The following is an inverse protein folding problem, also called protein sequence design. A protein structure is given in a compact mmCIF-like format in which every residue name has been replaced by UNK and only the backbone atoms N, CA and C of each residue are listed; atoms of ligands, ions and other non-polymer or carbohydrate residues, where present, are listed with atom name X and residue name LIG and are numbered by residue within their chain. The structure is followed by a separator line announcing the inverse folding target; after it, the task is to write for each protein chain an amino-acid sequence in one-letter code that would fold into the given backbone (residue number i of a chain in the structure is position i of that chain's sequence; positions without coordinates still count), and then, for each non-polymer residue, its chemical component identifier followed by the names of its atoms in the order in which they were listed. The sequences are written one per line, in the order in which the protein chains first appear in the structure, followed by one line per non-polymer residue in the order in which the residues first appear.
data_IF_724253111655
#
_entry.id   IF_724253111655
#
_cell.length_a   1.000
_cell.length_b   1.000
_cell.length_c   1.000
_cell.angle_alpha   90.00
_cell.angle_beta   90.00
_cell.angle_gamma   90.00
#
_symmetry.space_group_name_H-M   'P 1'
#
loop_
_entity.id
_entity.type
_entity.pdbx_description
1 polymer ?
#
# COMPACT_ATOMS: atom_id res chain seq x y z
N UNK A 1 -4.58 10.02 27.83
CA UNK A 1 -5.97 10.56 27.62
C UNK A 1 -6.01 10.33 25.72
N UNK A 2 -6.63 9.26 25.52
CA UNK A 2 -6.49 9.17 24.24
C UNK A 2 -7.37 10.09 23.15
N UNK A 3 -7.10 11.22 23.05
CA UNK A 3 -7.11 12.00 21.89
C UNK A 3 -7.15 11.73 20.05
N UNK A 4 -7.93 10.66 19.89
CA UNK A 4 -8.83 10.51 18.38
C UNK A 4 -8.28 11.97 17.53
N UNK A 5 -7.51 11.94 16.42
CA UNK A 5 -7.87 12.89 15.71
C UNK A 5 -8.37 12.49 14.77
N UNK A 6 -9.05 13.86 13.56
CA UNK A 6 -9.81 13.73 12.68
C UNK A 6 -9.40 12.62 11.77
N UNK A 7 -7.97 12.16 11.31
CA UNK A 7 -7.07 11.64 10.57
C UNK A 7 -7.18 10.63 11.04
N UNK A 8 -7.02 9.96 12.52
CA UNK A 8 -6.97 8.71 13.17
C UNK A 8 -7.89 7.83 13.14
N UNK A 9 -9.06 8.42 13.23
CA UNK A 9 -10.82 8.07 13.12
C UNK A 9 -11.05 7.58 11.35
N UNK A 10 -10.14 8.61 10.55
CA UNK A 10 -10.83 8.09 8.83
C UNK A 10 -10.02 7.03 9.12
N UNK A 11 -8.69 6.78 9.49
CA UNK A 11 -7.94 5.72 9.55
C UNK A 11 -8.13 3.67 9.69
N UNK A 12 -8.64 4.58 11.05
CA UNK A 12 -9.23 3.09 11.61
C UNK A 12 -10.02 2.77 11.35
N UNK A 13 -11.33 3.89 10.50
CA UNK A 13 -12.77 3.36 9.80
C UNK A 13 -12.58 2.39 8.53
N UNK A 14 -11.07 3.18 7.24
CA UNK A 14 -10.86 2.05 6.38
C UNK A 14 -10.42 0.98 6.58
N UNK A 15 -9.68 0.68 8.31
CA UNK A 15 -8.94 -0.45 8.31
C UNK A 15 -10.07 -1.29 8.83
N UNK A 16 -11.48 -0.88 9.71
CA UNK A 16 -12.57 -1.82 9.84
C UNK A 16 -13.25 -2.17 8.83
N UNK A 17 -13.30 -1.28 8.39
CA UNK A 17 -14.29 -1.75 6.56
C UNK A 17 -13.65 -2.90 6.27
N UNK A 18 -11.47 -3.20 6.31
CA UNK A 18 -10.85 -3.94 5.54
C UNK A 18 -11.06 -5.13 6.08
N UNK A 19 -11.39 -4.90 7.44
CA UNK A 19 -11.55 -6.37 8.80
C UNK A 19 -12.66 -6.72 7.87
N UNK A 20 -13.78 -6.06 7.74
CA UNK A 20 -15.41 -6.66 7.39
C UNK A 20 -15.45 -7.58 5.86
N UNK A 21 -14.75 -6.36 5.23
CA UNK A 21 -14.48 -7.27 4.30
C UNK A 21 -13.88 -8.47 3.82
N UNK A 22 -12.80 -8.90 4.61
CA UNK A 22 -11.84 -9.86 5.42
C UNK A 22 -12.94 -10.75 5.80
N UNK A 23 -13.45 -10.77 6.63
CA UNK A 23 -14.71 -11.98 7.07
C UNK A 23 -15.33 -11.68 5.84
N UNK A 24 -16.00 -10.90 4.75
CA UNK A 24 -17.51 -11.29 4.09
C UNK A 24 -16.19 -12.01 3.03
N UNK A 25 -15.59 -11.74 2.85
CA UNK A 25 -14.76 -12.56 1.55
C UNK A 25 -13.66 -14.32 2.11
N UNK A 26 -13.32 -14.21 2.97
CA UNK A 26 -12.35 -15.45 4.05
C UNK A 26 -11.34 -15.48 3.56
N UNK A 27 -10.42 -15.91 4.30
CA UNK A 27 -8.63 -15.95 4.44
C UNK A 27 -8.03 -16.02 2.96
N UNK A 28 -8.39 -17.11 2.01
CA UNK A 28 -7.86 -17.76 0.77
C UNK A 28 -7.73 -15.95 -0.33
N UNK A 29 -8.51 -15.60 -0.21
CA UNK A 29 -9.11 -14.52 -0.75
C UNK A 29 -8.43 -12.87 -0.71
N UNK A 30 -7.96 -12.90 0.77
CA UNK A 30 -7.37 -11.86 1.55
C UNK A 30 -5.99 -12.18 1.37
N UNK A 31 -5.62 -13.45 1.23
CA UNK A 31 -4.12 -14.33 1.25
C UNK A 31 -3.79 -13.54 -0.17
N UNK A 32 -4.82 -13.84 -1.13
CA UNK A 32 -4.47 -13.66 -2.81
C UNK A 32 -3.99 -12.05 -2.95
N UNK A 33 -5.50 -11.19 -2.08
CA UNK A 33 -4.82 -10.04 -2.36
C UNK A 33 -3.62 -9.34 -1.64
N UNK A 34 -3.47 -9.62 -0.65
CA UNK A 34 -1.60 -9.49 0.02
C UNK A 34 -0.93 -10.08 -0.80
N UNK A 35 -0.98 -10.82 -1.37
CA UNK A 35 0.54 -11.55 -2.57
C UNK A 35 0.26 -10.60 -3.58
N UNK A 36 -1.05 -10.19 -3.72
CA UNK A 36 -1.30 -8.92 -5.11
C UNK A 36 -0.88 -7.60 -4.63
N UNK A 37 -1.56 -7.29 -3.48
CA UNK A 37 -0.61 -5.63 -3.09
C UNK A 37 1.18 -5.83 -2.87
N UNK A 38 1.61 -6.75 -2.40
CA UNK A 38 3.30 -6.89 -3.18
C UNK A 38 4.15 -6.86 -3.98
N UNK A 39 3.07 -7.72 -5.06
CA UNK A 39 3.51 -7.65 -6.31
C UNK A 39 3.12 -6.34 -7.15
N UNK A 40 1.88 -6.16 -6.73
CA UNK A 40 1.89 -4.77 -7.08
C UNK A 40 2.32 -3.18 -6.71
N UNK A 41 2.93 -3.70 -5.43
CA UNK A 41 4.13 -2.47 -4.99
C UNK A 41 5.04 -2.57 -5.86
N UNK A 42 5.79 -3.47 -6.29
CA UNK A 42 6.70 -4.25 -6.69
C UNK A 42 6.54 -3.55 -8.40
N UNK A 43 5.36 -4.20 -8.95
CA UNK A 43 5.20 -3.47 -10.04
C UNK A 43 5.20 -2.22 -10.53
N UNK A 44 4.60 -1.38 -9.17
CA UNK A 44 4.49 0.06 -9.27
C UNK A 44 5.66 0.49 -9.09
N UNK A 45 6.50 0.39 -8.11
CA UNK A 45 7.88 0.77 -8.03
C UNK A 45 8.56 1.02 -9.27
N UNK A 46 8.72 0.18 -10.52
CA UNK A 46 9.55 -0.09 -11.28
C UNK A 46 8.69 0.91 -12.43
N UNK A 47 7.36 0.65 -12.64
CA UNK A 47 6.46 1.51 -13.52
C UNK A 47 6.01 2.91 -13.94
N UNK A 48 5.95 3.47 -12.21
CA UNK A 48 5.68 4.61 -12.04
C UNK A 48 6.26 5.66 -13.45
N UNK A 49 7.70 5.59 -13.46
CA UNK A 49 8.24 6.51 -14.19
C UNK A 49 7.62 7.57 -15.55
N UNK A 50 7.52 6.55 -16.47
CA UNK A 50 6.72 6.58 -17.54
C UNK A 50 5.64 7.58 -17.46
N UNK A 51 4.50 6.74 -16.39
CA UNK A 51 3.51 7.15 -16.31
C UNK A 51 3.58 8.59 -15.75
N UNK A 52 4.22 8.81 -15.06
CA UNK A 52 4.22 10.03 -14.11
C UNK A 52 4.78 11.36 -15.25
N UNK A 53 5.81 11.42 -16.78
CA UNK A 53 5.96 11.64 -17.25
C UNK A 53 4.93 11.84 -18.10
N UNK A 54 3.79 11.26 -18.23
CA UNK A 54 2.47 11.67 -19.27
C UNK A 54 1.51 12.47 -18.57
N UNK A 55 1.76 12.25 -16.96
CA UNK A 55 1.02 12.71 -16.22
C UNK A 55 1.38 14.39 -15.60
N UNK A 56 3.14 14.62 -15.60
CA UNK A 56 3.30 16.07 -15.20
C UNK A 56 2.38 17.44 -16.04
N UNK A 57 2.16 17.04 -16.63
CA UNK A 57 1.46 18.44 -17.59
C UNK A 57 0.13 18.65 -16.85
N UNK A 58 -0.61 17.89 -16.61
CA UNK A 58 -2.18 17.61 -15.39
C UNK A 58 -1.34 18.10 -14.32
N UNK A 59 -0.35 18.10 -13.59
CA UNK A 59 0.07 18.67 -11.91
C UNK A 59 1.18 20.12 -11.77
N UNK A 60 1.27 20.75 -13.03
CA UNK A 60 1.39 22.16 -13.18
C UNK A 60 2.87 21.83 -12.98
N UNK A 61 3.61 21.04 -13.31
CA UNK A 61 5.33 20.69 -12.91
C UNK A 61 5.34 20.20 -11.59
N UNK A 62 4.62 19.66 -10.74
CA UNK A 62 4.55 19.27 -9.43
C UNK A 62 4.90 17.78 -9.85
N UNK A 63 6.80 17.17 -9.51
CA UNK A 63 6.74 16.22 -10.17
C UNK A 63 6.47 15.24 -8.83
N UNK A 64 6.67 15.71 -7.77
CA UNK A 64 6.34 14.26 -6.61
C UNK A 64 4.75 14.27 -6.53
N UNK A 65 3.92 15.28 -6.85
CA UNK A 65 2.11 14.26 -7.06
C UNK A 65 2.23 13.87 -8.19
N UNK A 66 2.79 14.17 -9.43
CA UNK A 66 2.74 13.17 -10.76
C UNK A 66 3.05 11.74 -10.15
N UNK A 67 4.21 11.52 -9.84
CA UNK A 67 5.10 10.34 -9.44
C UNK A 67 4.01 9.40 -8.42
N UNK A 68 3.79 10.11 -7.43
CA UNK A 68 3.39 9.61 -6.27
C UNK A 68 1.28 9.13 -6.81
N UNK A 69 0.91 9.84 -7.42
CA UNK A 69 -0.55 9.64 -8.36
C UNK A 69 -0.45 8.37 -9.18
N UNK A 70 0.88 8.16 -10.14
CA UNK A 70 1.24 7.80 -10.96
C UNK A 70 1.71 5.95 -10.35
N UNK A 71 2.03 6.24 -9.21
CA UNK A 71 2.76 5.29 -8.39
C UNK A 71 1.29 4.20 -8.20
N UNK A 72 -0.17 5.10 -7.29
CA UNK A 72 -0.86 5.24 -6.58
C UNK A 72 -1.66 4.01 -8.11
N UNK A 73 -1.97 4.74 -8.95
CA UNK A 73 -2.82 4.30 -9.81
C UNK A 73 -1.89 2.84 -10.78
N UNK A 74 -0.92 2.36 -10.88
CA UNK A 74 -0.23 1.07 -11.16
C UNK A 74 -0.64 0.07 -9.97
N UNK A 75 -0.28 0.92 -8.79
CA UNK A 75 -0.60 -0.46 -7.19
C UNK A 75 -1.93 -0.33 -7.70
N UNK A 76 -2.66 0.49 -7.08
CA UNK A 76 -4.10 -0.02 -7.09
C UNK A 76 -4.79 -1.12 -8.70
N UNK A 77 -4.10 -0.36 -9.87
CA UNK A 77 -4.79 -1.32 -10.87
C UNK A 77 -4.27 -2.85 -10.70
N UNK A 78 -3.00 -3.21 -10.53
CA UNK A 78 -2.24 -4.57 -10.48
C UNK A 78 -2.78 -4.86 -9.36
N UNK A 79 -2.93 -4.65 -8.17
CA UNK A 79 -3.65 -5.07 -6.75
C UNK A 79 -5.19 -5.56 -7.03
N UNK A 80 -6.24 -4.60 -7.29
CA UNK A 80 -7.26 -4.94 -7.96
C UNK A 80 -7.13 -6.07 -9.16
N UNK A 81 -6.36 -6.57 -10.02
CA UNK A 81 -6.69 -7.13 -11.15
C UNK A 81 -6.07 -9.14 -10.42
N UNK A 82 -5.09 -8.87 -9.30
CA UNK A 82 -4.46 -10.02 -8.48
C UNK A 82 -5.81 -10.45 -7.46
N UNK A 83 -5.81 -9.75 -7.05
CA UNK A 83 -7.44 -9.39 -6.59
C UNK A 83 -8.55 -10.38 -6.99
N UNK A 84 -8.97 -9.87 -8.12
CA UNK A 84 -9.81 -10.65 -8.61
C UNK A 84 -9.32 -12.05 -9.09
N UNK A 85 -8.47 -12.39 -9.93
CA UNK A 85 -7.65 -13.48 -10.06
C UNK A 85 -7.99 -14.40 -9.13
N UNK A 86 -7.45 -13.94 -7.77
CA UNK A 86 -7.77 -15.08 -6.26
C UNK A 86 -9.30 -15.00 -6.33
N UNK A 87 -10.49 -14.27 -6.46
CA UNK A 87 -11.43 -14.13 -6.44
C UNK A 87 -12.31 -15.41 -7.17
N UNK A 88 -11.70 -15.65 -8.10
CA UNK A 88 -11.77 -16.62 -9.51
C UNK A 88 -11.61 -17.84 -8.89
N UNK A 89 -10.52 -17.75 -8.36
CA UNK A 89 -9.70 -19.05 -7.93
C UNK A 89 -10.48 -19.99 -6.96
N UNK A 90 -10.80 -18.77 -5.95
CA UNK A 90 -11.66 -18.80 -4.54
C UNK A 90 -12.88 -19.54 -4.97
N UNK A 91 -13.73 -19.09 -5.74
CA UNK A 91 -14.98 -19.53 -6.70
C UNK A 91 -14.96 -20.95 -6.70
N UNK A 92 -13.88 -21.50 -7.49
CA UNK A 92 -13.29 -22.62 -8.07
C UNK A 92 -13.75 -23.83 -6.74
N UNK A 93 -12.59 -23.55 -5.69
CA UNK A 93 -12.21 -23.89 -4.16
C UNK A 93 -13.69 -24.18 -3.79
N UNK A 94 -14.51 -23.09 -3.69
CA UNK A 94 -15.79 -23.16 -2.73
C UNK A 94 -16.51 -24.12 -3.12
N UNK A 95 -16.54 -24.66 -4.50
CA UNK A 95 -17.41 -25.74 -4.83
C UNK A 95 -17.47 -27.28 -4.37
N UNK A 96 -15.64 -27.13 -3.41
CA UNK A 96 -15.57 -28.65 -3.48
C UNK A 96 -15.46 -28.35 -1.82
N UNK A 97 -15.84 -27.51 -1.22
CA UNK A 97 -15.55 -27.97 0.50
C UNK A 97 -17.26 -27.80 1.42
N UNK A 98 -17.50 -28.77 1.41
CA UNK A 98 -18.72 -29.16 2.32
C UNK A 98 -18.84 -29.16 3.24
N UNK A 99 -17.67 -28.37 4.11
CA UNK A 99 -17.01 -28.77 5.47
C UNK A 99 -17.78 -27.32 6.48
N UNK A 100 -19.04 -27.28 7.26
CA UNK A 100 -19.15 -25.95 7.72
C UNK A 100 -18.71 -25.56 8.54
N UNK A 101 -17.53 -26.87 9.45
CA UNK A 101 -16.71 -25.59 10.17
C UNK A 101 -15.29 -24.51 10.16
N UNK A 102 -14.86 -25.54 8.95
CA UNK A 102 -13.88 -24.63 8.06
C UNK A 102 -14.44 -23.46 7.46
N UNK A 103 -16.01 -22.81 7.33
CA UNK A 103 -16.31 -22.04 6.77
C UNK A 103 -16.00 -20.88 7.47
N UNK A 104 -16.31 -20.94 9.08
CA UNK A 104 -16.29 -19.95 10.12
C UNK A 104 -15.14 -19.74 10.28
N UNK A 105 -14.01 -20.66 10.63
CA UNK A 105 -12.32 -20.50 10.71
C UNK A 105 -11.66 -19.59 9.17
N UNK A 106 -12.23 -19.78 8.02
CA UNK A 106 -11.74 -18.91 6.93
C UNK A 106 -12.48 -17.81 6.89
N UNK A 107 -13.32 -17.52 7.57
CA UNK A 107 -13.90 -16.06 7.53
C UNK A 107 -13.67 -15.41 8.74
N UNK A 108 -13.23 -16.03 9.98
CA UNK A 108 -12.25 -14.92 11.12
C UNK A 108 -10.74 -14.68 10.50
N UNK A 109 -10.39 -16.05 9.93
CA UNK A 109 -9.26 -15.87 9.81
C UNK A 109 -9.12 -14.49 7.95
N UNK A 110 -10.26 -14.92 7.12
CA UNK A 110 -10.23 -13.45 6.60
C UNK A 110 -10.37 -12.48 6.89
N UNK A 111 -11.10 -12.24 8.20
CA UNK A 111 -11.17 -10.97 8.94
C UNK A 111 -10.11 -10.41 9.53
N UNK A 112 -9.13 -11.34 10.44
CA UNK A 112 -7.72 -10.83 10.43
C UNK A 112 -6.86 -10.65 9.49
N UNK A 113 -6.66 -11.21 8.74
CA UNK A 113 -6.01 -11.02 7.35
C UNK A 113 -6.05 -9.47 6.89
N UNK A 114 -7.60 -9.62 6.96
CA UNK A 114 -8.31 -8.26 6.41
C UNK A 114 -8.26 -6.55 6.97
N UNK A 115 -7.46 -7.41 8.03
CA UNK A 115 -7.56 -6.16 9.06
C UNK A 115 -5.99 -5.65 8.70
N UNK A 116 -5.06 -6.54 9.05
CA UNK A 116 -3.48 -6.56 8.18
C UNK A 116 -3.64 -5.76 6.81
N UNK A 117 -4.06 -6.48 5.90
CA UNK A 117 -4.47 -5.97 4.66
C UNK A 117 -4.68 -4.58 4.59
N UNK A 118 -5.79 -4.34 5.07
CA UNK A 118 -6.27 -2.52 5.42
C UNK A 118 -5.20 -1.65 6.03
N UNK A 119 -4.10 -1.84 7.09
CA UNK A 119 -3.42 -1.45 7.46
C UNK A 119 -2.31 -1.12 6.68
N UNK A 120 -1.87 -2.55 5.87
CA UNK A 120 -0.59 -2.71 5.17
C UNK A 120 -0.99 -1.47 3.95
N UNK A 121 -2.01 -1.89 3.02
CA UNK A 121 -2.40 -1.07 2.04
C UNK A 121 -2.40 0.63 2.67
N UNK A 122 -2.90 0.87 3.20
CA UNK A 122 -2.75 2.38 3.68
C UNK A 122 -1.46 2.67 4.24
N UNK A 123 -0.84 1.99 4.96
CA UNK A 123 0.84 2.34 4.85
C UNK A 123 1.29 2.69 3.69
N UNK A 124 1.25 1.82 2.98
CA UNK A 124 2.06 1.92 1.96
C UNK A 124 1.53 3.35 0.72
N UNK A 125 0.17 3.36 1.03
CA UNK A 125 -0.27 4.81 0.79
C UNK A 125 0.49 6.00 1.07
N UNK A 126 0.47 5.65 2.58
CA UNK A 126 1.07 6.94 3.07
C UNK A 126 2.42 7.01 2.65
N UNK A 127 3.71 5.98 3.01
CA UNK A 127 4.61 5.77 3.00
C UNK A 127 4.97 6.15 1.34
N UNK A 128 4.30 6.09 0.05
CA UNK A 128 4.32 6.77 -1.08
C UNK A 128 3.90 8.38 -1.37
N UNK A 129 3.13 8.82 -0.30
CA UNK A 129 2.89 10.35 -0.27
C UNK A 129 3.73 11.20 0.44
N UNK A 130 4.36 10.17 1.63
CA UNK A 130 5.86 10.98 2.11
C UNK A 130 6.91 10.68 1.16
N UNK A 131 7.30 9.68 0.14
CA UNK A 131 8.24 9.55 -0.34
C UNK A 131 8.69 10.24 -1.61
N UNK A 132 7.22 10.46 -2.11
CA UNK A 132 7.14 11.62 -3.57
C UNK A 132 6.89 13.42 -3.26
N UNK A 133 6.73 13.58 -1.82
CA UNK A 133 6.02 14.66 -1.22
C UNK A 133 5.15 15.23 -1.41
N UNK A 134 4.08 14.31 -2.03
CA UNK A 134 3.29 14.56 -3.14
C UNK A 134 2.20 15.32 -3.19
N UNK A 135 1.57 16.03 -1.70
CA UNK A 135 1.34 17.08 -0.96
C UNK A 135 1.28 17.17 0.55
N UNK A 136 1.73 18.54 0.44
CA UNK A 136 2.21 18.83 2.20
C UNK A 136 0.90 18.86 3.03
N UNK A 137 0.05 18.83 2.79
CA UNK A 137 -1.45 18.33 3.56
C UNK A 137 -1.63 17.20 4.31
N UNK A 138 -1.05 16.17 3.85
CA UNK A 138 -0.68 14.77 4.18
C UNK A 138 0.22 14.79 4.94
N UNK A 139 1.65 15.14 4.22
CA UNK A 139 2.79 15.11 5.72
C UNK A 139 2.36 15.79 7.02
N UNK A 140 1.80 16.74 6.81
CA UNK A 140 1.12 17.70 8.37
C UNK A 140 0.62 16.55 8.77
N UNK A 141 -0.70 15.80 8.24
CA UNK A 141 -1.97 14.77 8.96
C UNK A 141 -1.10 13.84 9.59
N UNK A 142 0.35 13.28 8.60
CA UNK A 142 0.99 12.42 9.23
C UNK A 142 2.06 12.66 10.71
N UNK A 143 2.16 13.76 10.80
CA UNK A 143 2.87 14.27 11.71
C UNK A 143 2.13 14.41 13.32
N UNK A 144 0.94 14.57 12.57
CA UNK A 144 -0.18 14.32 14.09
C UNK A 144 -0.88 13.34 14.29
N UNK A 145 -0.63 12.48 13.35
CA UNK A 145 -1.40 10.58 13.81
C UNK A 145 -0.44 9.87 14.44
N UNK A 146 -0.74 9.47 15.42
CA UNK A 146 -0.35 7.85 15.71
C UNK A 146 -0.51 6.77 14.99
N UNK A 147 -2.05 6.67 14.59
CA UNK A 147 -2.00 5.61 13.72
C UNK A 147 -1.57 5.78 12.61
N UNK A 148 -1.34 6.83 11.76
CA UNK A 148 -0.29 6.75 10.42
C UNK A 148 1.37 6.53 10.96
N UNK A 149 1.70 6.85 12.08
CA UNK A 149 2.91 6.48 12.28
C UNK A 149 2.89 4.63 12.80
N UNK A 150 2.05 4.19 13.10
CA UNK A 150 1.77 2.55 13.63
C UNK A 150 1.71 2.09 11.99
N UNK A 151 1.36 2.76 11.22
CA UNK A 151 0.65 1.71 10.04
C UNK A 151 2.42 2.04 9.17
N UNK A 152 3.14 3.63 9.32
CA UNK A 152 4.26 3.18 8.68
C UNK A 152 5.12 2.23 9.58
N UNK A 153 5.32 2.09 10.83
CA UNK A 153 6.06 1.20 11.13
C UNK A 153 5.74 0.12 10.67
N UNK A 154 4.56 -0.65 10.46
CA UNK A 154 3.77 -2.35 10.03
C UNK A 154 4.81 -2.27 8.38
N UNK A 155 4.62 -1.46 8.03
CA UNK A 155 5.01 -1.26 6.41
C UNK A 155 6.63 -1.84 6.74
N UNK A 156 7.48 -0.52 7.59
CA UNK A 156 8.88 -0.53 7.55
C UNK A 156 8.71 -2.27 7.94
N UNK A 157 8.00 -3.07 9.22
CA UNK A 157 8.22 -4.14 9.56
C UNK A 157 8.22 -5.42 8.15
N UNK A 158 7.41 -4.89 7.08
CA UNK A 158 7.09 -6.00 5.72
C UNK A 158 8.37 -5.24 4.79
N UNK A 159 9.06 -4.52 5.05
CA UNK A 159 10.40 -4.34 4.63
C UNK A 159 11.23 -5.63 3.52
N UNK A 160 11.44 -6.17 4.65
CA UNK A 160 11.61 -7.61 3.79
C UNK A 160 11.64 -8.29 3.07
N UNK A 161 9.77 -8.18 2.91
CA UNK A 161 9.23 -8.69 2.10
C UNK A 161 8.78 -7.64 1.01
N UNK A 162 9.18 -6.70 1.09
CA UNK A 162 8.86 -5.57 0.10
C UNK A 162 10.59 -5.16 -0.71
N UNK A 163 11.22 -5.57 -0.76
CA UNK A 163 13.11 -5.20 -1.11
C UNK A 163 13.10 -4.36 -2.29
N UNK A 164 11.98 -4.45 -3.23
CA UNK A 164 11.58 -2.97 -4.23
C UNK A 164 11.29 -1.71 -3.85
N UNK A 165 10.62 -1.40 -2.88
CA UNK A 165 10.36 -0.27 -1.92
C UNK A 165 11.25 -0.14 -1.72
N UNK A 166 12.57 -0.28 -1.58
CA UNK A 166 14.03 0.15 -0.99
C UNK A 166 14.67 0.51 -1.94
N UNK A 167 14.52 -0.11 -2.94
CA UNK A 167 15.59 0.37 -4.72
C UNK A 167 15.21 1.71 -4.24
N UNK A 168 14.19 2.43 -4.57
CA UNK A 168 14.09 3.54 -4.41
C UNK A 168 14.61 4.31 -3.47
N UNK A 169 14.93 3.67 -2.04
CA UNK A 169 15.95 4.43 -1.10
C UNK A 169 17.36 4.62 -1.68
N UNK A 170 17.91 3.85 -2.71
CA UNK A 170 19.20 4.41 -3.24
C UNK A 170 19.50 5.79 -3.42
N UNK A 171 20.10 6.86 -2.23
CA UNK A 171 20.47 8.32 -3.07
C UNK A 171 20.68 7.41 -4.34
N UNK A 172 20.91 8.16 -5.40
CA UNK A 172 21.69 8.79 -6.61
C UNK A 172 22.99 8.36 -6.16
N UNK A 173 23.69 7.67 -6.73
CA UNK A 173 25.53 7.98 -6.45
C UNK A 173 26.06 9.09 -6.26
N UNK A 174 26.83 8.64 -5.05
CA UNK A 174 27.72 9.82 -4.42
C UNK A 174 28.05 10.27 -6.17
N UNK A 175 28.20 12.45 -5.70
CA UNK A 175 28.55 12.86 -6.69
C UNK A 175 30.10 12.72 -7.00
N UNK A 176 30.98 12.11 -8.23
CA UNK A 176 32.50 11.80 -8.16
C UNK A 176 32.71 13.33 -7.19
N UNK A 177 33.67 13.14 -6.52
CA UNK A 177 34.40 14.57 -6.33
C UNK A 177 35.23 15.17 -7.05
N UNK A 178 35.48 15.50 -8.37
CA UNK A 178 35.78 16.39 -9.56
C UNK A 178 34.94 17.13 -10.27
N UNK A 179 34.89 18.13 -9.30
CA UNK A 179 35.08 19.93 -9.61
C UNK A 179 34.61 20.71 -8.18
N UNK A 180 35.93 21.15 -7.75
CA UNK A 180 36.04 22.27 -7.28
C UNK A 180 37.66 22.74 -7.77
N UNK A 181 36.93 23.88 -8.46
CA UNK A 181 37.83 24.49 -9.16
C UNK A 181 38.92 25.40 -7.58
N UNK A 182 40.41 24.61 -7.76
CA UNK A 182 40.84 25.69 -6.43
C UNK A 182 41.37 26.93 -6.65
N UNK A 183 40.90 27.70 -6.28
CA UNK A 183 40.74 28.98 -6.01
C UNK A 183 41.84 29.14 -4.96
#
# INVERSE_FOLDING_TARGET
MITLSLPDFVMVLVIVCFGAFGFALGLIQVVGSLVGMVVGAWLASLSYSPLSRQMSQYFLGRTGAADATAFLIVFLLVNRLSAAVFFVLNRVFRLLSFIPFLKTFNRILGAAFGFLEGALLLGIILRAAQHFSAFPWVTQLIGESKIAGFLLALVQLASPLLPALLSVVRPASPIPNEQLPVI
#
